data_IF_914432337227
#
_entry.id   IF_914432337227
#
_cell.length_a   1.000
_cell.length_b   1.000
_cell.length_c   1.000
_cell.angle_alpha   90.00
_cell.angle_beta   90.00
_cell.angle_gamma   90.00
#
_symmetry.space_group_name_H-M   'P 1'
#
loop_
_entity.id
_entity.type
_entity.pdbx_description
1 polymer ?
#
# COMPACT_ATOMS: atom_id res chain seq x y z
N UNK A 1 -8.73 -9.39 44.76
CA UNK A 1 -8.48 -8.52 43.37
C UNK A 1 -9.35 -8.02 42.36
N UNK A 2 -10.01 -7.02 41.99
CA UNK A 2 -11.14 -6.76 41.93
C UNK A 2 -10.38 -6.91 39.96
N UNK A 3 -11.58 -7.69 39.31
CA UNK A 3 -11.21 -7.92 37.77
C UNK A 3 -12.20 -7.04 37.60
N UNK A 4 -10.84 -5.84 36.59
CA UNK A 4 -11.52 -4.89 35.66
C UNK A 4 -12.23 -5.33 34.46
N UNK A 5 -13.41 -5.83 33.90
CA UNK A 5 -13.80 -5.80 32.53
C UNK A 5 -12.77 -4.98 31.70
N UNK A 6 -12.06 -5.62 30.92
CA UNK A 6 -11.19 -5.45 29.95
C UNK A 6 -12.26 -4.76 28.77
N UNK A 7 -12.41 -3.42 28.16
CA UNK A 7 -13.39 -3.01 26.99
C UNK A 7 -12.24 -3.02 25.92
N UNK A 8 -11.06 -3.14 26.10
CA UNK A 8 -10.20 -2.85 24.84
C UNK A 8 -11.01 -3.93 23.29
N UNK A 9 -10.98 -3.00 22.63
CA UNK A 9 -11.53 -3.40 21.29
C UNK A 9 -10.13 -4.30 20.30
N UNK A 10 -8.96 -4.07 20.37
CA UNK A 10 -7.63 -4.33 19.87
C UNK A 10 -7.50 -5.55 19.11
N UNK A 11 -8.51 -6.69 20.20
CA UNK A 11 -8.12 -7.97 19.70
C UNK A 11 -9.22 -8.36 18.18
N UNK A 12 -10.12 -7.45 18.04
CA UNK A 12 -11.42 -7.10 16.91
C UNK A 12 -10.82 -6.95 15.80
N UNK A 13 -10.26 -5.96 16.15
CA UNK A 13 -9.09 -4.68 14.88
C UNK A 13 -8.32 -5.67 14.23
N UNK A 14 -7.80 -6.45 15.20
CA UNK A 14 -6.52 -6.90 14.52
C UNK A 14 -7.00 -8.65 13.56
N UNK A 15 -8.25 -8.93 14.25
CA UNK A 15 -8.56 -9.80 12.98
C UNK A 15 -9.04 -9.58 12.00
N UNK A 16 -9.60 -8.66 11.33
CA UNK A 16 -10.01 -7.30 10.42
C UNK A 16 -9.05 -7.55 9.60
N UNK A 17 -7.54 -6.72 10.31
CA UNK A 17 -6.49 -6.39 9.42
C UNK A 17 -6.11 -7.35 9.12
N UNK A 18 -5.74 -8.58 9.70
CA UNK A 18 -5.19 -9.82 9.26
C UNK A 18 -6.43 -10.17 7.82
N UNK A 19 -7.28 -10.16 8.31
CA UNK A 19 -8.20 -10.68 7.13
C UNK A 19 -8.19 -9.76 5.76
N UNK A 20 -7.87 -8.98 5.74
CA UNK A 20 -7.87 -7.24 5.01
C UNK A 20 -6.52 -7.61 3.77
N UNK A 21 -5.58 -7.95 4.86
CA UNK A 21 -3.98 -8.04 4.39
C UNK A 21 -4.07 -9.48 3.48
N UNK A 22 -5.11 -10.42 3.49
CA UNK A 22 -4.50 -11.82 3.48
C UNK A 22 -5.03 -11.80 2.30
N UNK A 23 -6.67 -11.29 2.01
CA UNK A 23 -7.03 -10.78 0.81
C UNK A 23 -6.56 -9.95 -0.17
N UNK A 24 -5.77 -9.32 0.23
CA UNK A 24 -5.06 -8.50 -0.66
C UNK A 24 -3.51 -9.03 -0.61
N UNK A 25 -3.03 -9.87 -0.10
CA UNK A 25 -2.00 -10.52 -0.30
C UNK A 25 -3.04 -12.02 -1.62
N UNK A 26 -3.89 -12.24 -1.56
CA UNK A 26 -3.76 -13.68 -2.22
C UNK A 26 -4.55 -12.62 -3.69
N UNK A 27 -4.76 -11.76 -3.74
CA UNK A 27 -5.45 -11.04 -4.82
C UNK A 27 -3.77 -11.07 -5.76
N UNK A 28 -2.97 -10.10 -4.81
CA UNK A 28 -0.95 -9.80 -5.14
C UNK A 28 -0.71 -11.16 -6.04
N UNK A 29 -1.27 -12.22 -5.20
CA UNK A 29 -0.36 -13.55 -5.51
C UNK A 29 -1.10 -13.97 -6.86
N UNK A 30 -2.71 -14.19 -7.18
CA UNK A 30 -3.41 -14.35 -8.26
C UNK A 30 -2.89 -13.45 -9.52
N UNK A 31 -2.46 -11.87 -9.34
CA UNK A 31 -2.14 -11.46 -10.27
C UNK A 31 -0.44 -11.41 -10.84
N UNK A 32 0.54 -11.79 -9.82
CA UNK A 32 1.55 -12.10 -9.98
C UNK A 32 1.96 -14.03 -10.78
N UNK A 33 0.34 -15.11 -10.72
CA UNK A 33 0.80 -15.99 -11.00
C UNK A 33 1.10 -16.02 -12.56
N UNK A 34 1.74 -17.13 -13.54
CA UNK A 34 2.34 -17.12 -14.03
C UNK A 34 1.21 -17.86 -15.35
N UNK A 35 0.12 -18.60 -14.85
CA UNK A 35 -0.62 -19.77 -15.49
C UNK A 35 -1.60 -18.99 -15.85
N UNK A 36 -1.32 -18.30 -16.64
CA UNK A 36 -2.71 -17.77 -17.22
C UNK A 36 -4.20 -17.45 -16.69
N UNK A 37 -3.87 -16.44 -15.85
CA UNK A 37 -5.29 -16.04 -14.59
C UNK A 37 -5.86 -14.93 -15.32
N UNK A 38 -7.31 -15.17 -15.88
CA UNK A 38 -7.84 -14.45 -16.87
C UNK A 38 -8.68 -13.46 -16.17
N UNK A 39 -9.45 -14.01 -15.00
CA UNK A 39 -10.01 -12.87 -13.88
C UNK A 39 -9.23 -13.80 -12.41
N UNK A 40 -10.02 -12.59 -11.73
CA UNK A 40 -9.81 -13.35 -10.53
C UNK A 40 -10.31 -12.01 -9.37
N UNK A 41 -10.88 -12.02 -8.22
CA UNK A 41 -11.67 -11.23 -7.27
C UNK A 41 -11.79 -11.91 -5.89
N UNK A 42 -11.74 -11.15 -5.02
CA UNK A 42 -11.68 -11.57 -3.66
C UNK A 42 -12.52 -10.48 -2.81
N UNK A 43 -13.39 -10.82 -1.68
CA UNK A 43 -13.94 -10.61 -0.87
C UNK A 43 -13.76 -11.29 1.11
N UNK A 44 -14.11 -10.54 1.54
CA UNK A 44 -13.62 -10.66 2.92
C UNK A 44 -15.17 -10.84 4.07
N UNK A 45 -15.14 -11.54 4.54
CA UNK A 45 -16.72 -12.16 5.69
C UNK A 45 -17.97 -12.56 4.54
N UNK A 46 -17.43 -13.26 3.15
CA UNK A 46 -18.20 -13.19 2.22
C UNK A 46 -19.00 -14.82 2.27
N UNK A 47 -18.21 -15.60 2.59
CA UNK A 47 -18.54 -16.93 2.66
C UNK A 47 -17.83 -17.26 4.14
N UNK A 48 -16.60 -17.21 4.38
CA UNK A 48 -15.55 -17.18 6.18
C UNK A 48 -15.11 -15.80 6.08
N UNK A 49 -13.95 -15.88 6.20
CA UNK A 49 -13.14 -14.64 6.89
C UNK A 49 -12.21 -14.08 5.38
N UNK A 50 -12.11 -14.98 4.37
CA UNK A 50 -11.87 -14.74 3.42
C UNK A 50 -11.94 -15.32 2.19
N UNK A 51 -12.61 -15.05 1.14
CA UNK A 51 -13.14 -15.99 -0.37
C UNK A 51 -12.07 -15.19 -1.03
N UNK A 52 -11.59 -15.94 -2.07
CA UNK A 52 -10.76 -15.71 -3.66
C UNK A 52 -11.35 -16.22 -4.61
N UNK A 53 -11.91 -16.00 -5.56
CA UNK A 53 -11.94 -16.88 -7.09
C UNK A 53 -11.40 -16.33 -7.98
N UNK A 54 -10.20 -17.33 -8.60
CA UNK A 54 -9.43 -17.22 -9.99
C UNK A 54 -10.04 -17.97 -11.33
N UNK A 55 -10.19 -17.49 -12.16
CA UNK A 55 -10.05 -18.23 -13.77
C UNK A 55 -9.05 -18.33 -14.19
N UNK A 56 -8.48 -19.77 -14.18
CA UNK A 56 -6.83 -20.24 -14.63
C UNK A 56 -7.61 -21.33 -15.96
N UNK A 57 -7.12 -20.33 -17.12
CA UNK A 57 -7.80 -21.00 -18.22
C UNK A 57 -9.15 -21.07 -18.48
N UNK A 58 -9.79 -22.65 -18.85
CA UNK A 58 -11.40 -22.49 -18.56
C UNK A 58 -11.92 -23.36 -17.37
N UNK A 59 -11.10 -23.20 -16.00
CA UNK A 59 -11.37 -24.07 -15.13
C UNK A 59 -11.28 -22.65 -13.74
N UNK A 60 -12.48 -22.44 -12.90
CA UNK A 60 -12.50 -21.76 -12.22
C UNK A 60 -11.88 -22.60 -10.44
N UNK A 61 -11.16 -21.35 -10.15
CA UNK A 61 -10.45 -21.89 -8.57
C UNK A 61 -11.01 -20.77 -7.75
N UNK A 62 -11.65 -21.68 -6.43
CA UNK A 62 -12.03 -21.01 -5.28
C UNK A 62 -11.48 -21.43 -4.47
N UNK A 63 -10.90 -20.63 -3.37
CA UNK A 63 -10.42 -20.43 -2.13
C UNK A 63 -10.82 -20.09 -1.11
N UNK A 64 -11.72 -20.57 -0.30
CA UNK A 64 -12.02 -20.01 1.20
C UNK A 64 -10.99 -20.26 1.98
N UNK A 65 -11.10 -19.16 2.72
CA UNK A 65 -10.22 -19.27 3.65
C UNK A 65 -10.28 -18.38 5.54
N UNK A 66 -9.76 -18.91 6.70
CA UNK A 66 -10.32 -19.19 7.83
C UNK A 66 -8.92 -18.45 8.73
N UNK A 67 -8.69 -17.59 9.30
CA UNK A 67 -7.92 -16.83 9.68
C UNK A 67 -7.81 -16.59 10.96
N UNK A 68 -7.07 -17.15 11.81
CA UNK A 68 -6.64 -17.23 12.85
C UNK A 68 -5.32 -16.66 13.78
N UNK A 69 -5.41 -15.55 13.89
CA UNK A 69 -4.09 -14.58 14.61
C UNK A 69 -4.21 -14.38 15.96
N UNK A 70 -3.68 -15.80 16.30
CA UNK A 70 -3.15 -15.88 18.04
C UNK A 70 -2.08 -15.61 18.59
N UNK A 71 -1.48 -15.63 20.01
CA UNK A 71 -0.35 -15.36 20.51
C UNK A 71 0.81 -16.26 20.12
N UNK A 72 1.88 -16.13 19.61
CA UNK A 72 2.58 -17.49 19.49
C UNK A 72 2.79 -18.60 20.66
N UNK A 73 2.21 -18.24 21.68
CA UNK A 73 3.20 -18.96 22.75
C UNK A 73 1.37 -20.41 23.13
N UNK A 74 0.23 -20.18 22.32
CA UNK A 74 -0.80 -21.01 22.09
C UNK A 74 -0.41 -21.85 20.79
N UNK A 75 -0.52 -23.27 20.55
CA UNK A 75 -1.00 -24.24 19.86
C UNK A 75 -2.04 -24.61 19.50
N UNK A 76 -2.60 -24.36 18.29
CA UNK A 76 -3.62 -25.20 17.87
C UNK A 76 -3.68 -26.61 17.81
N UNK A 77 -4.67 -27.51 17.90
CA UNK A 77 -4.70 -28.54 18.02
C UNK A 77 -6.12 -28.84 17.13
N UNK A 78 -6.28 -30.56 17.19
CA UNK A 78 -7.77 -30.52 16.21
C UNK A 78 -8.95 -30.09 17.64
N UNK A 79 -8.69 -30.55 18.76
CA UNK A 79 -9.35 -30.19 19.52
C UNK A 79 -9.91 -28.74 19.67
N UNK A 80 -9.07 -27.69 19.23
CA UNK A 80 -9.24 -26.33 19.54
C UNK A 80 -10.63 -25.99 19.33
N UNK A 81 -11.38 -24.79 19.82
CA UNK A 81 -12.72 -24.61 19.34
C UNK A 81 -12.57 -23.73 18.15
N UNK A 82 -11.73 -22.77 17.69
CA UNK A 82 -11.36 -22.49 16.42
C UNK A 82 -11.20 -23.44 15.23
N UNK A 83 -10.14 -24.44 15.61
CA UNK A 83 -10.63 -25.66 14.67
C UNK A 83 -11.51 -26.21 14.33
N UNK A 84 -12.44 -26.40 15.12
CA UNK A 84 -13.54 -27.54 15.34
C UNK A 84 -14.72 -26.62 14.74
N UNK A 85 -14.75 -25.14 15.20
CA UNK A 85 -15.62 -24.27 14.20
C UNK A 85 -15.45 -24.48 12.71
N UNK A 86 -14.30 -24.11 12.95
CA UNK A 86 -13.90 -24.28 11.01
C UNK A 86 -14.12 -25.46 10.18
N UNK A 87 -13.79 -26.35 11.09
CA UNK A 87 -14.02 -27.75 10.47
C UNK A 87 -15.16 -27.97 10.27
N UNK A 88 -16.35 -27.50 11.03
CA UNK A 88 -18.05 -27.53 10.74
C UNK A 88 -18.80 -27.02 9.62
N UNK A 89 -18.09 -25.52 9.56
CA UNK A 89 -18.47 -24.65 8.64
C UNK A 89 -17.57 -25.10 7.10
N UNK A 90 -16.35 -25.24 7.26
CA UNK A 90 -16.35 -26.17 5.80
C UNK A 90 -16.94 -27.25 5.77
N UNK A 91 -16.83 -28.53 6.16
CA UNK A 91 -18.15 -29.51 5.85
C UNK A 91 -19.50 -28.85 5.69
N UNK A 92 -20.17 -27.76 6.17
CA UNK A 92 -21.21 -27.40 5.57
C UNK A 92 -21.14 -26.89 4.01
N UNK A 93 -20.25 -26.25 4.38
CA UNK A 93 -19.63 -24.98 2.39
C UNK A 93 -19.17 -26.71 2.13
N UNK A 94 -19.19 -27.19 1.81
CA UNK A 94 -18.62 -28.68 1.19
C UNK A 94 -19.74 -29.03 0.70
N UNK A 95 -20.84 -29.95 1.57
CA UNK A 95 -21.65 -30.11 1.21
C UNK A 95 -22.39 -29.26 0.17
N UNK A 96 -22.61 -28.13 0.66
CA UNK A 96 -23.62 -27.20 0.32
C UNK A 96 -23.45 -26.72 -1.65
N UNK A 97 -21.70 -26.76 -1.67
CA UNK A 97 -21.75 -26.76 -2.50
C UNK A 97 -21.11 -27.69 -3.49
N UNK A 98 -20.87 -28.55 -3.32
CA UNK A 98 -20.31 -30.20 -3.62
C UNK A 98 -21.18 -30.24 -5.44
N UNK A 99 -22.48 -30.01 -5.46
CA UNK A 99 -23.22 -30.24 -6.88
C UNK A 99 -23.43 -29.21 -7.75
N UNK A 100 -22.45 -28.00 -7.34
CA UNK A 100 -22.66 -27.17 -8.30
C UNK A 100 -21.79 -27.00 -9.96
N UNK A 101 -20.68 -27.46 -9.91
CA UNK A 101 -19.86 -27.39 -11.39
C UNK A 101 -18.71 -28.08 -11.29
N UNK A 102 -18.46 -29.49 -12.58
CA UNK A 102 -17.86 -29.86 -12.88
C UNK A 102 -16.09 -29.10 -12.93
N UNK A 103 -16.36 -27.88 -13.34
CA UNK A 103 -15.10 -27.15 -13.93
C UNK A 103 -14.84 -26.02 -12.76
N UNK A 104 -15.23 -26.22 -11.58
CA UNK A 104 -14.97 -25.79 -10.21
C UNK A 104 -14.24 -26.41 -9.22
N UNK A 105 -12.59 -26.18 -9.19
CA UNK A 105 -12.20 -26.56 -8.00
C UNK A 105 -12.00 -25.63 -6.75
N UNK A 106 -12.97 -26.03 -5.69
CA UNK A 106 -13.11 -25.48 -4.91
C UNK A 106 -11.77 -26.03 -3.69
N UNK A 107 -11.32 -25.13 -2.86
CA UNK A 107 -10.04 -25.54 -1.34
C UNK A 107 -10.72 -24.81 -0.19
N UNK A 108 -10.32 -25.14 0.43
CA UNK A 108 -10.36 -24.13 1.85
C UNK A 108 -8.69 -24.43 2.55
N UNK A 109 -8.89 -22.89 3.34
CA UNK A 109 -7.70 -22.93 4.18
C UNK A 109 -7.91 -22.56 5.14
N UNK A 110 -6.80 -23.06 6.32
CA UNK A 110 -7.00 -22.89 7.74
C UNK A 110 -5.49 -22.00 7.54
N UNK A 111 -6.00 -20.74 8.20
CA UNK A 111 -4.49 -20.00 7.99
C UNK A 111 -4.40 -19.09 9.44
N UNK A 112 -2.98 -19.21 10.24
CA UNK A 112 -2.97 -19.31 11.43
C UNK A 112 -1.46 -18.83 11.52
N UNK A 113 -1.20 -17.84 12.67
CA UNK A 113 0.30 -17.12 13.26
C UNK A 113 0.91 -18.67 13.85
N UNK A 114 0.19 -19.17 14.09
CA UNK A 114 0.15 -20.42 15.50
C UNK A 114 0.91 -21.58 15.17
N UNK A 115 1.19 -22.22 15.81
CA UNK A 115 2.19 -23.35 15.38
C UNK A 115 0.88 -24.89 15.41
N UNK A 116 0.81 -26.07 15.20
CA UNK A 116 0.22 -27.35 15.77
C UNK A 116 0.89 -28.26 16.78
N UNK A 117 -0.35 -28.15 17.47
CA UNK A 117 0.54 -28.69 18.55
C UNK A 117 0.23 -30.28 18.65
N UNK A 118 0.54 -30.99 19.80
CA UNK A 118 0.17 -32.20 20.60
C UNK A 118 -1.32 -32.58 21.25
N UNK A 119 -2.08 -33.04 20.39
CA UNK A 119 -3.20 -33.13 21.38
C UNK A 119 -2.73 -34.31 22.54
N UNK A 120 -3.57 -33.96 23.87
CA UNK A 120 -3.84 -34.86 25.04
C UNK A 120 -4.90 -35.42 25.23
N UNK A 121 -5.84 -34.69 24.73
CA UNK A 121 -7.26 -35.31 25.23
C UNK A 121 -7.82 -36.64 23.98
N UNK A 122 -8.02 -37.88 25.12
CA UNK A 122 -8.32 -38.98 24.18
C UNK A 122 -10.09 -39.81 23.98
N UNK A 123 -10.56 -38.81 25.29
CA UNK A 123 -12.09 -38.73 25.13
C UNK A 123 -12.62 -37.80 24.43
N UNK A 124 -14.09 -38.54 23.78
CA UNK A 124 -14.70 -37.42 22.98
C UNK A 124 -15.81 -36.77 23.98
N UNK A 125 -16.53 -35.87 23.78
CA UNK A 125 -17.74 -35.60 24.42
C UNK A 125 -18.78 -36.35 24.99
N UNK A 126 -18.85 -37.86 23.77
CA UNK A 126 -19.90 -38.32 23.87
C UNK A 126 -19.36 -39.90 24.58
N UNK A 127 -18.30 -39.46 24.90
CA UNK A 127 -17.71 -40.95 25.85
C UNK A 127 -16.41 -41.91 25.24
N UNK A 128 -16.45 -41.41 23.63
CA UNK A 128 -15.73 -42.44 22.71
C UNK A 128 -14.77 -42.56 23.16
N UNK A 129 -13.80 -43.11 23.42
CA UNK A 129 -11.90 -43.17 23.45
C UNK A 129 -11.36 -43.90 22.14
N UNK A 130 -10.58 -42.68 21.96
CA UNK A 130 -9.43 -42.57 20.57
C UNK A 130 -8.37 -42.69 21.26
N UNK A 131 -7.69 -43.79 20.30
CA UNK A 131 -6.22 -43.51 20.50
C UNK A 131 -5.52 -43.06 19.61
N UNK A 132 -4.89 -42.02 20.52
CA UNK A 132 -4.03 -40.81 19.65
C UNK A 132 -2.94 -40.97 18.62
N UNK A 133 -2.48 -40.74 17.19
CA UNK A 133 -1.35 -40.86 16.40
C UNK A 133 0.05 -40.31 17.73
N UNK A 134 1.38 -40.80 17.33
CA UNK A 134 2.44 -40.00 17.74
C UNK A 134 2.55 -38.79 17.87
N UNK A 135 2.42 -38.36 16.40
CA UNK A 135 2.19 -36.66 15.48
C UNK A 135 1.19 -35.97 15.79
N UNK A 136 1.60 -34.91 16.19
CA UNK A 136 -0.40 -34.43 16.04
C UNK A 136 -0.70 -34.62 14.89
N UNK A 137 -2.34 -34.56 15.09
CA UNK A 137 -3.46 -34.83 13.70
C UNK A 137 -3.02 -33.47 12.95
N UNK A 138 -3.00 -32.45 13.00
CA UNK A 138 -3.00 -30.82 12.32
C UNK A 138 -1.76 -31.40 11.33
N UNK A 139 -0.69 -31.65 12.20
CA UNK A 139 0.52 -31.90 11.44
C UNK A 139 0.52 -33.25 10.24
N UNK A 140 -0.01 -34.14 10.58
CA UNK A 140 0.03 -35.19 9.73
C UNK A 140 -0.82 -34.81 8.90
N UNK A 141 -2.23 -34.45 9.09
CA UNK A 141 -3.29 -33.35 7.48
C UNK A 141 -2.52 -32.49 6.67
N UNK A 142 -1.73 -31.52 7.00
CA UNK A 142 -0.73 -30.67 6.74
C UNK A 142 0.23 -31.09 5.40
N UNK A 143 0.91 -32.66 6.10
CA UNK A 143 2.36 -32.96 5.51
C UNK A 143 1.93 -34.22 4.54
N UNK A 144 0.68 -34.71 4.47
CA UNK A 144 0.52 -35.97 4.10
C UNK A 144 -0.43 -35.78 2.25
N UNK A 145 0.31 -36.17 1.34
CA UNK A 145 -0.41 -36.54 0.21
C UNK A 145 -1.20 -37.71 0.31
N UNK A 146 -1.22 -38.59 1.33
CA UNK A 146 -2.65 -40.03 1.44
C UNK A 146 -2.61 -39.75 3.08
N UNK A 147 -3.77 -39.36 3.27
CA UNK A 147 -4.76 -39.61 4.85
C UNK A 147 -4.99 -40.88 5.09
N UNK A 148 -3.89 -41.11 6.07
CA UNK A 148 -4.36 -43.01 6.82
C UNK A 148 -5.79 -43.08 7.24
N UNK A 149 -6.26 -44.51 6.97
CA UNK A 149 -7.78 -44.26 7.89
C UNK A 149 -7.66 -44.51 8.95
N UNK A 150 -6.88 -44.77 10.04
CA UNK A 150 -7.02 -44.91 11.52
C UNK A 150 -7.04 -42.70 11.72
N UNK A 151 -6.65 -42.19 10.77
CA UNK A 151 -6.15 -40.71 10.90
C UNK A 151 -7.36 -40.33 10.87
N UNK A 152 -8.02 -40.68 9.48
CA UNK A 152 -9.91 -39.76 9.12
C UNK A 152 -10.92 -40.35 9.69
N UNK A 153 -10.40 -42.12 10.36
CA UNK A 153 -11.46 -42.40 10.75
C UNK A 153 -11.77 -40.91 12.41
N UNK A 154 -10.38 -41.04 13.10
CA UNK A 154 -10.73 -40.05 14.36
C UNK A 154 -10.91 -38.83 13.95
N UNK A 155 -10.33 -38.06 12.93
CA UNK A 155 -11.14 -36.85 12.59
C UNK A 155 -12.70 -36.73 12.29
N UNK A 156 -12.61 -37.72 11.53
CA UNK A 156 -14.60 -38.22 11.77
C UNK A 156 -14.84 -37.92 12.73
N UNK A 157 -14.95 -38.76 13.76
CA UNK A 157 -15.58 -39.45 15.06
C UNK A 157 -15.49 -37.98 15.93
N UNK A 158 -14.16 -37.20 15.70
CA UNK A 158 -14.12 -35.67 16.27
C UNK A 158 -15.28 -34.43 15.79
N UNK A 159 -15.20 -34.70 14.48
CA UNK A 159 -16.47 -33.71 13.88
C UNK A 159 -17.68 -34.34 14.13
N UNK A 160 -17.47 -35.52 13.93
CA UNK A 160 -19.08 -35.76 14.28
C UNK A 160 -19.48 -35.15 15.76
N UNK A 161 -18.70 -35.33 16.57
CA UNK A 161 -19.23 -35.07 18.33
C UNK A 161 -19.33 -33.59 18.01
N UNK A 162 -18.50 -32.61 17.49
CA UNK A 162 -18.60 -31.34 17.71
C UNK A 162 -20.06 -30.94 16.63
N UNK A 163 -20.17 -31.20 15.92
CA UNK A 163 -21.12 -30.93 14.59
C UNK A 163 -22.71 -31.39 15.44
N UNK A 164 -22.78 -32.36 16.00
CA UNK A 164 -23.96 -32.88 16.67
C UNK A 164 -24.23 -31.98 17.84
N UNK A 165 -23.21 -31.50 18.91
CA UNK A 165 -22.94 -30.36 19.77
C UNK A 165 -23.45 -29.17 19.41
N UNK A 166 -22.74 -29.06 18.65
CA UNK A 166 -23.25 -27.20 17.46
C UNK A 166 -24.55 -27.05 16.88
N UNK A 167 -25.32 -28.20 16.34
CA UNK A 167 -26.67 -28.44 15.65
C UNK A 167 -27.90 -28.91 16.54
N UNK A 168 -27.13 -29.07 17.62
CA UNK A 168 -28.05 -29.67 18.58
C UNK A 168 -29.53 -28.73 18.70
N UNK A 169 -29.97 -27.45 18.84
CA UNK A 169 -30.48 -26.80 19.31
C UNK A 169 -31.13 -25.85 18.02
N UNK A 170 -30.72 -26.64 16.20
CA UNK A 170 -31.02 -25.77 15.23
C UNK A 170 -31.37 -26.63 14.81
N UNK A 171 -32.96 -25.86 14.20
CA UNK A 171 -34.09 -26.85 13.48
C UNK A 171 -33.24 -27.23 12.15
N UNK A 172 -33.53 -28.50 11.50
CA UNK A 172 -33.04 -29.29 10.96
C UNK A 172 -31.93 -29.83 10.65
N UNK A 173 -30.94 -29.60 11.73
CA UNK A 173 -29.81 -30.58 11.99
C UNK A 173 -28.56 -30.22 11.25
N UNK A 174 -28.65 -29.52 10.43
CA UNK A 174 -27.56 -29.20 9.18
C UNK A 174 -27.41 -29.97 8.04
N UNK A 175 -26.15 -30.43 7.77
CA UNK A 175 -25.71 -31.71 7.15
C UNK A 175 -25.22 -32.79 7.96
N UNK A 176 -26.07 -33.21 9.20
CA UNK A 176 -25.23 -34.17 10.04
C UNK A 176 -25.43 -35.72 9.37
N UNK A 177 -26.90 -35.81 8.74
CA UNK A 177 -26.94 -37.02 8.39
C UNK A 177 -25.91 -37.41 7.27
N UNK A 178 -25.31 -36.17 6.18
CA UNK A 178 -24.51 -36.73 5.27
C UNK A 178 -23.34 -36.74 6.10
N UNK A 179 -22.69 -36.35 7.18
CA UNK A 179 -21.76 -36.72 7.17
C UNK A 179 -21.75 -37.36 8.33
N UNK A 180 -23.04 -38.39 8.92
CA UNK A 180 -23.14 -39.72 9.16
C UNK A 180 -23.18 -40.73 8.27
N UNK A 181 -23.30 -40.43 6.88
CA UNK A 181 -23.50 -41.58 5.99
C UNK A 181 -21.93 -41.42 4.52
N UNK A 182 -21.18 -40.24 4.79
CA UNK A 182 -20.66 -40.07 4.07
C UNK A 182 -19.56 -41.55 3.81
N UNK A 183 -18.97 -41.88 3.17
CA UNK A 183 -18.18 -43.09 2.91
C UNK A 183 -16.62 -42.15 3.63
N UNK A 184 -15.56 -43.27 4.45
CA UNK A 184 -14.22 -42.95 4.57
C UNK A 184 -13.48 -42.25 3.58
N UNK A 185 -13.40 -42.77 2.14
CA UNK A 185 -12.75 -42.60 1.20
C UNK A 185 -13.22 -40.89 1.08
N UNK A 186 -14.78 -40.92 0.68
CA UNK A 186 -15.45 -39.60 -0.13
C UNK A 186 -14.94 -38.22 1.61
N UNK A 187 -14.88 -38.97 2.73
CA UNK A 187 -14.53 -37.79 3.55
C UNK A 187 -12.88 -38.01 3.58
N UNK A 188 -12.08 -38.54 3.49
CA UNK A 188 -10.75 -38.10 2.98
C UNK A 188 -10.50 -37.11 1.96
N UNK A 189 -11.38 -37.39 0.83
CA UNK A 189 -11.57 -36.17 -0.33
C UNK A 189 -12.12 -34.82 0.15
N UNK A 190 -12.52 -34.58 0.97
CA UNK A 190 -12.98 -33.42 1.81
C UNK A 190 -12.02 -32.82 2.47
N UNK A 191 -11.18 -33.65 3.44
CA UNK A 191 -9.96 -33.09 4.02
C UNK A 191 -9.04 -33.04 3.30
N UNK A 192 -8.53 -33.60 2.11
CA UNK A 192 -7.67 -33.21 1.10
C UNK A 192 -7.74 -31.86 0.72
N UNK A 193 -9.03 -31.20 0.57
CA UNK A 193 -9.24 -30.20 0.30
C UNK A 193 -9.13 -29.00 1.02
N UNK A 194 -8.74 -29.45 2.51
CA UNK A 194 -7.89 -28.64 3.55
C UNK A 194 -6.78 -27.92 3.25
N UNK A 195 -6.42 -26.71 3.27
CA UNK A 195 -4.82 -26.59 3.15
C UNK A 195 -4.59 -26.23 4.70
N UNK A 196 -3.89 -26.91 5.43
CA UNK A 196 -3.39 -26.66 7.06
C UNK A 196 -2.39 -25.49 6.87
N UNK A 197 -2.24 -23.74 7.14
CA UNK A 197 -1.25 -23.17 7.04
C UNK A 197 -1.20 -22.69 8.07
N UNK A 198 0.27 -24.14 9.14
CA UNK A 198 0.40 -23.13 10.53
C UNK A 198 1.81 -22.22 10.28
N UNK A 199 2.34 -21.20 11.54
CA UNK A 199 3.32 -20.72 11.88
C UNK A 199 3.45 -19.59 10.48
N UNK A 200 2.24 -19.25 9.79
CA UNK A 200 2.48 -17.68 8.87
C UNK A 200 2.45 -16.82 9.82
N UNK A 201 2.80 -15.83 8.46
CA UNK A 201 3.20 -14.34 8.72
C UNK A 201 1.93 -13.71 9.68
N UNK A 202 2.45 -12.91 10.63
CA UNK A 202 1.56 -11.84 11.31
C UNK A 202 1.31 -10.71 10.54
N UNK A 203 0.78 -10.21 11.38
CA UNK A 203 0.03 -8.58 10.59
C UNK A 203 1.13 -7.63 10.03
N UNK A 204 2.42 -8.12 10.80
CA UNK A 204 3.52 -6.60 10.44
C UNK A 204 4.15 -7.56 9.29
N UNK A 205 4.40 -8.98 9.29
CA UNK A 205 5.49 -9.91 8.39
C UNK A 205 4.49 -9.62 6.89
N UNK A 206 3.14 -10.00 6.89
CA UNK A 206 1.93 -9.96 5.84
C UNK A 206 2.43 -8.75 4.98
N UNK A 207 2.12 -7.80 5.64
CA UNK A 207 2.43 -6.29 5.50
C UNK A 207 3.78 -6.34 3.97
N UNK A 208 5.17 -6.31 5.07
CA UNK A 208 6.60 -7.23 4.26
C UNK A 208 6.31 -7.95 3.45
N UNK A 209 5.34 -8.77 3.14
CA UNK A 209 5.10 -10.01 1.93
C UNK A 209 4.15 -9.24 1.01
N UNK A 210 3.06 -8.68 1.03
CA UNK A 210 2.35 -7.89 0.00
C UNK A 210 3.44 -7.04 -0.28
N UNK A 211 3.95 -6.46 0.31
CA UNK A 211 4.90 -5.33 -0.57
C UNK A 211 5.90 -5.90 -1.23
N UNK A 212 6.47 -7.10 -1.20
CA UNK A 212 7.58 -8.04 -2.18
C UNK A 212 6.31 -8.04 -2.98
N UNK A 213 5.13 -8.67 -3.11
CA UNK A 213 4.12 -9.01 -4.50
C UNK A 213 4.18 -7.92 -4.90
N UNK A 214 3.59 -6.75 -4.52
CA UNK A 214 3.58 -5.65 -5.50
C UNK A 214 4.56 -5.21 -6.22
N UNK A 215 5.95 -5.25 -5.93
CA UNK A 215 6.91 -4.99 -6.30
C UNK A 215 7.30 -6.56 -7.65
N UNK A 216 6.62 -7.54 -7.59
CA UNK A 216 6.43 -8.26 -8.71
C UNK A 216 5.54 -8.39 -9.43
N UNK A 217 4.52 -7.90 -9.01
CA UNK A 217 3.13 -7.56 -10.15
C UNK A 217 3.88 -7.44 -11.34
N UNK A 218 3.13 -7.70 -12.47
CA UNK A 218 3.08 -7.55 -13.87
C UNK A 218 2.50 -6.36 -14.17
N UNK A 219 1.41 -5.71 -13.23
CA UNK A 219 1.03 -4.18 -13.11
C UNK A 219 2.01 -3.23 -12.91
N UNK A 220 3.45 -3.39 -11.76
CA UNK A 220 3.84 -2.37 -11.29
C UNK A 220 5.27 -1.94 -12.66
N UNK A 221 5.18 -0.89 -12.36
CA UNK A 221 6.07 -0.11 -12.99
C UNK A 221 7.83 1.22 -12.25
N UNK A 222 8.45 0.90 -12.97
CA UNK A 222 10.25 1.89 -12.29
C UNK A 222 9.04 3.13 -11.69
N UNK A 223 8.04 4.07 -12.24
CA UNK A 223 7.15 4.77 -12.14
C UNK A 223 6.95 5.06 -10.71
N UNK A 224 6.82 3.82 -10.00
CA UNK A 224 6.06 3.24 -9.00
C UNK A 224 7.21 2.81 -8.10
N UNK A 225 8.13 2.91 -7.86
CA UNK A 225 9.37 2.79 -7.40
C UNK A 225 9.08 3.64 -5.49
N UNK A 226 8.93 3.12 -4.53
CA UNK A 226 8.77 3.91 -3.09
C UNK A 226 7.21 3.83 -2.89
N UNK A 227 6.37 3.61 -3.79
CA UNK A 227 4.82 3.71 -3.37
C UNK A 227 4.12 2.15 -3.11
N UNK A 228 4.49 1.12 -2.63
CA UNK A 228 4.35 0.12 -2.49
C UNK A 228 3.43 -0.05 -1.14
N UNK A 229 4.00 1.37 -0.83
CA UNK A 229 3.13 0.78 1.10
C UNK A 229 1.13 1.46 0.19
N UNK A 230 1.60 2.56 -0.32
CA UNK A 230 0.62 3.61 -1.18
C UNK A 230 -0.63 2.33 -1.92
N UNK A 231 0.05 1.79 -2.64
CA UNK A 231 -0.88 1.21 -3.61
C UNK A 231 -1.55 -0.21 -2.26
N UNK A 232 -0.49 -0.70 -1.60
CA UNK A 232 -1.22 -1.60 -1.08
C UNK A 232 -2.10 -0.95 0.55
N UNK A 233 -1.89 0.19 0.60
CA UNK A 233 -3.25 1.29 1.60
C UNK A 233 -4.17 1.41 0.88
N UNK A 234 -4.14 1.81 -0.99
CA UNK A 234 -5.50 1.40 -1.44
C UNK A 234 -6.05 0.20 -1.76
N UNK A 235 -5.31 -0.73 -1.60
CA UNK A 235 -5.90 -1.89 -1.91
C UNK A 235 -6.74 -2.30 -0.68
N UNK A 236 -6.21 -2.25 0.84
CA UNK A 236 -6.90 -2.30 2.04
C UNK A 236 -8.18 -1.59 2.14
N UNK A 237 -8.59 -0.32 1.64
CA UNK A 237 -9.06 0.75 1.81
C UNK A 237 -10.56 0.20 0.67
N UNK A 238 -10.12 -0.27 -0.54
CA UNK A 238 -11.07 -0.87 -1.54
C UNK A 238 -12.07 -2.12 -1.17
N UNK A 239 -11.07 -3.01 -0.16
CA UNK A 239 -11.72 -4.51 0.31
C UNK A 239 -12.35 -3.72 1.35
N UNK A 240 -11.77 -2.47 2.76
CA UNK A 240 -13.25 -2.38 3.75
C UNK A 240 -14.17 -1.67 2.69
N UNK A 241 -14.07 -0.15 1.75
CA UNK A 241 -15.46 0.02 0.76
C UNK A 241 -16.22 -0.92 0.85
N UNK A 242 -16.23 -2.20 0.16
CA UNK A 242 -16.87 -3.09 -0.62
C UNK A 242 -16.99 -4.02 0.38
N UNK A 243 -16.60 -3.95 1.42
CA UNK A 243 -17.56 -4.99 2.97
C UNK A 243 -19.18 -4.33 3.27
N UNK A 244 -19.22 -3.12 2.75
CA UNK A 244 -20.66 -2.36 3.21
C UNK A 244 -21.98 -2.27 2.05
N UNK A 245 -21.46 -2.76 0.89
CA UNK A 245 -22.83 -3.29 -0.58
C UNK A 245 -23.60 -4.20 0.34
N UNK A 246 -24.71 -3.89 0.40
CA UNK A 246 -25.86 -4.59 0.78
C UNK A 246 -25.66 -5.64 -0.16
N UNK A 247 -25.72 -5.75 -1.86
CA UNK A 247 -25.29 -7.17 -2.71
C UNK A 247 -24.15 -7.71 -2.63
N UNK A 248 -24.62 -8.85 -2.50
CA UNK A 248 -23.23 -10.08 -2.50
C UNK A 248 -22.32 -10.20 -3.30
N UNK A 249 -22.71 -9.61 -4.72
CA UNK A 249 -21.49 -9.28 -6.19
C UNK A 249 -20.67 -7.89 -6.18
N UNK A 250 -21.00 -7.07 -5.55
CA UNK A 250 -20.85 -5.80 -5.23
C UNK A 250 -19.45 -6.08 -4.01
N UNK A 251 -19.87 -6.94 -3.48
CA UNK A 251 -18.73 -7.10 -2.47
C UNK A 251 -17.20 -7.61 -2.75
N UNK A 252 -17.16 -7.63 -3.77
CA UNK A 252 -15.56 -8.61 -4.15
C UNK A 252 -14.72 -7.10 -4.61
N UNK A 253 -13.94 -6.98 -4.59
CA UNK A 253 -12.41 -6.45 -5.34
C UNK A 253 -12.19 -7.71 -6.78
N UNK A 254 -12.11 -7.04 -7.74
CA UNK A 254 -11.72 -7.61 -8.48
C UNK A 254 -10.36 -7.17 -9.64
N UNK A 255 -9.59 -8.00 -10.62
CA UNK A 255 -8.89 -7.87 -11.06
C UNK A 255 -8.31 -6.32 -11.65
N UNK A 256 -9.70 -5.82 -12.73
CA UNK A 256 -9.13 -4.26 -13.05
C UNK A 256 -9.38 -3.47 -12.34
N UNK A 257 -10.29 -3.29 -10.98
CA UNK A 257 -10.45 -2.76 -9.36
C UNK A 257 -8.82 -2.86 -9.25
N UNK A 258 -7.65 -3.73 -8.99
CA UNK A 258 -6.41 -3.65 -8.89
C UNK A 258 -5.59 -3.35 -9.51
N UNK A 259 -5.58 -3.45 -10.63
CA UNK A 259 -4.85 -2.78 -12.09
C UNK A 259 -4.92 -1.52 -12.31
N UNK A 260 -6.48 -0.65 -11.67
CA UNK A 260 -6.98 0.87 -11.56
C UNK A 260 -5.79 1.37 -10.46
N UNK A 261 -5.66 0.57 -9.19
CA UNK A 261 -4.81 1.43 -8.09
C UNK A 261 -3.95 1.25 -8.46
N UNK A 262 -2.91 0.18 -9.29
CA UNK A 262 -1.31 0.65 -9.85
C UNK A 262 -1.75 1.78 -10.37
N UNK A 263 -2.35 2.04 -11.82
CA UNK A 263 -2.60 3.17 -12.36
C UNK A 263 -2.43 4.71 -11.96
N UNK A 264 -3.43 4.35 -10.43
CA UNK A 264 -3.44 5.96 -9.81
C UNK A 264 -2.29 5.85 -9.31
N UNK A 265 -1.60 4.59 -8.63
CA UNK A 265 -0.20 4.91 -7.99
C UNK A 265 0.95 5.38 -9.11
N UNK A 266 0.94 4.92 -10.34
CA UNK A 266 1.74 5.64 -11.28
C UNK A 266 1.94 7.15 -11.84
N UNK A 267 0.55 7.32 -11.67
CA UNK A 267 -0.08 9.03 -11.98
C UNK A 267 0.60 9.91 -10.67
N UNK A 268 0.41 9.25 -9.41
CA UNK A 268 1.05 10.65 -8.61
C UNK A 268 2.05 10.49 -8.62
N UNK A 269 2.77 12.02 -8.46
CA UNK A 269 4.08 12.48 -8.88
C UNK A 269 4.79 11.75 -7.78
N UNK A 270 5.72 10.94 -8.06
CA UNK A 270 6.64 10.64 -6.74
C UNK A 270 7.97 11.81 -6.80
N UNK A 271 8.37 11.90 -5.46
CA UNK A 271 9.04 13.32 -4.61
C UNK A 271 10.58 12.58 -5.40
N UNK A 272 10.48 11.70 -5.79
CA UNK A 272 11.30 10.74 -6.52
C UNK A 272 12.71 11.72 -7.41
N UNK A 273 11.68 12.58 -8.31
CA UNK A 273 12.05 12.84 -9.42
C UNK A 273 11.87 14.12 -9.40
N UNK A 274 11.78 15.09 -8.34
CA UNK A 274 11.72 16.25 -7.56
C UNK A 274 13.25 16.79 -7.37
N UNK A 275 13.86 17.60 -7.94
CA UNK A 275 15.42 18.20 -7.63
C UNK A 275 15.31 18.24 -6.23
N UNK A 276 16.10 18.03 -5.44
CA UNK A 276 16.26 17.46 -4.10
C UNK A 276 16.71 19.18 -3.20
N UNK A 277 17.09 19.89 -4.08
CA UNK A 277 17.69 21.16 -3.69
C UNK A 277 16.79 22.04 -3.34
N UNK A 278 15.82 21.87 -2.73
CA UNK A 278 14.70 23.38 -2.10
C UNK A 278 15.43 23.18 -0.76
N UNK A 279 16.15 22.16 -0.20
CA UNK A 279 16.80 22.25 1.57
C UNK A 279 17.61 23.48 1.35
N UNK A 280 18.28 23.38 0.50
CA UNK A 280 19.61 24.31 -0.06
C UNK A 280 19.33 25.96 0.39
N UNK A 281 18.15 26.08 -0.16
CA UNK A 281 17.53 27.45 -0.36
C UNK A 281 16.95 27.96 1.23
N UNK A 282 16.87 27.26 2.02
CA UNK A 282 15.88 27.57 3.07
C UNK A 282 17.77 27.83 4.04
N UNK A 283 18.89 26.97 4.16
CA UNK A 283 20.15 27.21 4.65
C UNK A 283 20.84 29.03 3.93
N UNK A 284 20.46 29.11 2.53
CA UNK A 284 21.01 30.40 1.87
C UNK A 284 20.04 31.44 2.26
N UNK A 285 18.89 31.29 2.69
CA UNK A 285 17.95 32.31 3.25
C UNK A 285 18.51 33.16 4.77
N UNK A 286 19.09 32.26 5.50
CA UNK A 286 19.33 32.53 6.61
C UNK A 286 21.13 33.51 6.92
N UNK A 287 21.49 33.24 5.48
CA UNK A 287 23.01 33.14 5.80
C UNK A 287 23.03 35.15 4.77
N UNK A 288 21.60 35.47 4.50
CA UNK A 288 21.64 36.61 3.85
C UNK A 288 21.78 38.03 4.48
N UNK A 289 22.41 38.45 4.34
CA UNK A 289 23.04 40.02 5.27
C UNK A 289 22.41 41.14 3.97
N UNK A 290 22.39 40.99 2.92
CA UNK A 290 21.78 42.52 2.19
C UNK A 290 20.03 42.59 2.99
N UNK A 291 19.40 43.44 2.98
CA UNK A 291 18.46 43.67 3.30
C UNK A 291 17.51 44.77 1.91
N UNK A 292 18.46 45.20 1.48
CA UNK A 292 17.63 45.86 0.43
C UNK A 292 16.74 45.12 -0.69
N UNK A 293 15.89 45.90 -0.87
CA UNK A 293 14.40 45.42 -2.06
C UNK A 293 14.80 46.20 -3.37
N UNK A 294 14.44 45.37 -4.01
CA UNK A 294 14.31 45.67 -5.63
C UNK A 294 14.38 46.83 -6.35
N UNK A 295 13.92 47.83 -5.18
CA UNK A 295 13.66 49.65 -5.73
C UNK A 295 15.30 50.36 -5.52
N UNK A 296 15.65 49.76 -4.10
CA UNK A 296 16.67 50.66 -3.45
C UNK A 296 18.23 50.18 -4.40
N UNK A 297 17.66 48.49 -4.73
CA UNK A 297 18.99 48.03 -5.40
C UNK A 297 19.41 48.85 -6.67
N UNK A 298 18.34 48.77 -7.77
CA UNK A 298 18.20 49.65 -8.48
C UNK A 298 18.93 51.06 -8.53
N UNK A 299 17.98 51.74 -7.31
CA UNK A 299 18.13 52.95 -7.39
C UNK A 299 20.20 53.38 -7.28
N UNK A 300 20.34 52.70 -5.92
CA UNK A 300 21.79 52.39 -5.83
C UNK A 300 22.17 52.76 -7.15
N UNK A 301 22.55 51.79 -8.27
CA UNK A 301 23.61 51.42 -9.06
C UNK A 301 23.23 52.82 -10.06
N UNK A 302 21.74 52.88 -10.08
CA UNK A 302 20.99 53.50 -11.15
C UNK A 302 20.06 54.58 -10.53
N UNK A 303 20.59 55.89 -10.32
CA UNK A 303 19.90 56.85 -9.46
C UNK A 303 18.74 57.46 -10.63
N UNK A 304 19.09 57.22 -11.50
CA UNK A 304 17.98 58.03 -12.36
C UNK A 304 17.36 57.34 -13.34
N UNK A 305 16.91 55.84 -13.03
CA UNK A 305 16.24 54.69 -13.37
C UNK A 305 14.72 55.16 -13.35
N UNK A 306 13.92 54.69 -14.25
CA UNK A 306 12.66 55.42 -14.61
C UNK A 306 11.31 54.46 -13.42
N UNK A 307 10.79 55.37 -13.21
CA UNK A 307 10.36 54.20 -11.67
C UNK A 307 8.77 53.45 -12.10
N UNK A 308 8.02 53.98 -13.11
CA UNK A 308 7.20 53.35 -13.73
C UNK A 308 8.07 51.55 -14.54
N UNK A 309 8.81 52.03 -14.65
CA UNK A 309 9.93 50.38 -14.64
C UNK A 309 10.16 49.90 -13.53
N UNK A 310 10.68 50.36 -12.54
CA UNK A 310 10.76 49.46 -11.40
C UNK A 310 9.32 49.19 -10.58
N UNK A 311 7.76 49.61 -10.83
CA UNK A 311 6.72 49.32 -10.62
C UNK A 311 6.53 48.44 -11.15
N UNK A 312 6.74 48.12 -12.60
CA UNK A 312 6.55 47.17 -13.35
C UNK A 312 7.32 45.83 -12.52
N UNK A 313 8.71 45.54 -12.91
CA UNK A 313 9.57 44.79 -12.29
C UNK A 313 8.97 44.52 -10.52
N UNK A 314 8.69 45.16 -9.26
CA UNK A 314 8.14 45.08 -8.34
C UNK A 314 6.85 44.42 -8.37
N UNK A 315 6.21 44.33 -9.11
CA UNK A 315 4.76 44.02 -9.45
C UNK A 315 4.68 42.14 -9.86
N UNK A 316 6.17 42.01 -10.62
CA UNK A 316 6.38 41.11 -11.42
C UNK A 316 7.20 39.77 -10.14
N UNK A 317 8.15 40.36 -9.00
CA UNK A 317 8.59 39.91 -7.77
C UNK A 317 7.49 39.40 -7.02
N UNK A 318 6.16 40.55 -6.92
CA UNK A 318 5.20 40.10 -6.07
C UNK A 318 4.47 38.67 -6.83
N UNK A 319 4.03 38.86 -7.94
CA UNK A 319 3.36 37.83 -8.69
C UNK A 319 4.06 36.28 -8.40
N UNK A 320 5.51 36.77 -8.97
CA UNK A 320 5.95 35.61 -8.52
C UNK A 320 6.22 34.77 -6.78
N UNK A 321 6.27 35.65 -6.30
CA UNK A 321 6.32 35.20 -4.41
C UNK A 321 4.72 34.80 -4.30
N UNK A 322 3.61 35.50 -4.89
CA UNK A 322 2.95 34.85 -4.67
C UNK A 322 2.29 33.19 -5.12
N UNK A 323 3.03 33.15 -6.09
CA UNK A 323 3.30 31.98 -6.98
C UNK A 323 4.31 30.55 -6.15
N UNK A 324 4.84 31.24 -5.65
CA UNK A 324 5.97 30.30 -4.53
C UNK A 324 4.96 29.94 -3.15
N UNK A 325 4.46 31.38 -3.01
CA UNK A 325 3.76 30.23 -1.50
C UNK A 325 2.38 30.00 -2.10
N UNK A 326 1.88 29.66 -3.38
CA UNK A 326 0.69 29.03 -3.96
C UNK A 326 0.92 27.39 -4.22
N UNK A 327 2.56 27.06 -4.09
CA UNK A 327 3.49 26.03 -4.93
C UNK A 327 4.25 25.13 -3.40
N UNK A 328 4.75 24.21 -4.55
CA UNK A 328 5.38 22.72 -3.30
C UNK A 328 6.73 22.90 -3.22
N UNK A 329 7.29 22.12 -3.15
CA UNK A 329 8.79 21.96 -2.94
C UNK A 329 9.38 21.90 -4.20
N UNK A 330 9.27 22.06 -5.43
CA UNK A 330 9.44 21.64 -6.86
C UNK A 330 10.02 23.02 -7.44
N UNK A 331 8.77 23.82 -6.14
CA UNK A 331 8.85 25.66 -7.17
C UNK A 331 10.40 25.91 -5.95
N UNK A 332 10.20 25.58 -5.29
CA UNK A 332 11.67 25.95 -4.20
C UNK A 332 13.29 25.38 -4.46
N UNK A 333 12.84 24.65 -5.56
CA UNK A 333 14.07 23.78 -6.02
C UNK A 333 14.17 24.42 -6.98
N UNK A 334 13.21 24.84 -7.95
CA UNK A 334 13.36 25.83 -9.23
C UNK A 334 14.18 27.23 -8.74
N UNK A 335 13.72 28.04 -7.81
CA UNK A 335 14.07 28.42 -7.06
C UNK A 335 15.85 28.81 -7.27
N UNK A 336 15.99 28.13 -6.31
CA UNK A 336 17.40 27.87 -6.11
C UNK A 336 18.16 27.60 -7.21
N UNK A 337 17.80 26.66 -8.20
CA UNK A 337 18.87 26.50 -9.59
C UNK A 337 18.41 27.97 -10.46
N UNK A 338 17.90 28.55 -9.94
CA UNK A 338 17.36 30.01 -10.82
C UNK A 338 18.48 30.47 -10.07
N UNK A 339 19.06 30.59 -8.98
CA UNK A 339 19.82 31.35 -8.00
C UNK A 339 21.27 31.02 -8.33
N UNK A 340 21.39 29.42 -8.32
CA UNK A 340 22.70 28.96 -8.99
C UNK A 340 23.40 29.55 -10.49
N UNK A 341 22.02 29.86 -11.52
CA UNK A 341 22.47 30.13 -12.71
C UNK A 341 22.47 31.85 -12.21
N UNK A 342 21.71 32.51 -11.74
CA UNK A 342 22.54 33.81 -11.35
C UNK A 342 23.66 34.27 -10.85
N UNK A 343 24.29 33.16 -10.04
CA UNK A 343 25.32 33.69 -9.42
C UNK A 343 26.54 33.03 -10.66
N UNK A 344 26.20 31.75 -10.87
CA UNK A 344 26.97 31.62 -12.52
C UNK A 344 27.20 32.97 -13.41
N UNK A 345 26.50 33.51 -13.66
CA UNK A 345 26.57 34.13 -14.48
C UNK A 345 27.13 35.59 -13.88
N UNK A 346 26.87 36.11 -12.69
CA UNK A 346 27.98 37.26 -11.84
C UNK A 346 29.24 36.42 -11.59
N UNK A 347 29.29 35.34 -11.40
CA UNK A 347 30.99 34.69 -11.46
C UNK A 347 32.13 34.73 -13.07
N UNK A 348 31.23 34.89 -14.18
CA UNK A 348 31.18 35.22 -15.20
C UNK A 348 31.29 36.41 -15.69
N UNK A 349 30.43 37.11 -15.42
CA UNK A 349 30.42 38.97 -15.64
C UNK A 349 30.41 39.94 -14.34
N UNK A 350 31.65 40.47 -14.10
CA UNK A 350 31.84 41.38 -12.88
C UNK A 350 30.34 42.33 -12.64
N UNK A 351 29.79 42.28 -11.45
CA UNK A 351 29.01 42.72 -10.83
C UNK A 351 29.31 44.67 -10.98
N UNK A 352 28.50 45.64 -10.64
CA UNK A 352 28.77 47.11 -11.13
C UNK A 352 29.89 47.62 -10.09
N UNK A 353 30.73 48.09 -10.37
CA UNK A 353 31.69 48.74 -9.40
C UNK A 353 30.93 50.08 -9.44
N UNK A 354 30.53 51.11 -10.21
CA UNK A 354 30.00 52.19 -10.21
C UNK A 354 28.35 51.94 -10.60
N UNK A 355 28.13 53.89 -10.73
CA UNK A 355 26.97 53.80 -11.50
C UNK A 355 26.73 53.35 -12.58
N UNK A 356 25.63 53.34 -13.36
CA UNK A 356 25.69 52.91 -14.63
C UNK A 356 24.27 53.05 -15.18
N UNK A 357 23.95 53.41 -16.48
CA UNK A 357 22.96 53.58 -17.02
C UNK A 357 21.56 52.67 -17.15
N UNK A 358 20.71 52.76 -17.27
CA UNK A 358 19.51 52.27 -17.32
C UNK A 358 19.55 51.00 -18.31
N UNK A 359 20.24 51.39 -19.62
CA UNK A 359 20.50 50.11 -20.36
C UNK A 359 21.23 49.16 -20.30
N UNK A 360 22.33 49.52 -19.10
CA UNK A 360 23.39 48.36 -18.34
C UNK A 360 22.07 47.68 -17.37
N UNK A 361 21.48 47.84 -16.46
CA UNK A 361 20.50 47.35 -15.78
C UNK A 361 19.63 46.35 -16.38
N UNK A 362 18.68 47.33 -17.47
CA UNK A 362 17.64 46.56 -18.34
C UNK A 362 18.06 45.07 -18.97
N UNK A 363 19.97 45.41 -19.64
CA UNK A 363 20.55 43.97 -20.51
C UNK A 363 20.86 43.09 -19.20
N UNK A 364 21.36 43.03 -17.78
CA UNK A 364 21.64 42.31 -17.16
C UNK A 364 20.59 41.98 -16.36
N UNK A 365 19.77 42.11 -15.91
CA UNK A 365 18.34 41.26 -15.63
C UNK A 365 17.73 40.58 -16.86
N UNK A 366 17.62 41.32 -18.30
CA UNK A 366 17.59 40.38 -19.40
C UNK A 366 18.81 38.78 -19.49
N UNK A 367 19.94 39.34 -19.29
CA UNK A 367 21.02 38.14 -19.44
C UNK A 367 20.67 37.00 -17.96
N UNK A 368 21.00 37.15 -17.03
CA UNK A 368 19.99 36.98 -15.75
C UNK A 368 18.67 35.61 -15.92
N UNK A 369 17.69 36.11 -16.60
CA UNK A 369 16.99 35.47 -17.03
C UNK A 369 16.72 35.11 -17.77
N UNK A 370 17.82 34.67 -19.18
CA UNK A 370 18.18 33.98 -20.24
C UNK A 370 18.95 33.12 -20.05
N UNK A 371 20.21 33.33 -19.35
CA UNK A 371 21.07 32.14 -18.09
C UNK A 371 20.12 31.21 -17.63
N UNK A 372 19.44 31.71 -16.44
CA UNK A 372 18.70 31.01 -15.84
C UNK A 372 17.53 29.70 -16.58
N UNK A 373 17.00 30.55 -17.96
CA UNK A 373 15.57 29.77 -18.91
C UNK A 373 16.68 28.84 -19.28
N UNK A 374 18.11 28.82 -19.77
CA UNK A 374 18.74 27.81 -20.90
C UNK A 374 19.05 26.99 -19.02
N UNK A 375 19.66 27.22 -18.50
CA UNK A 375 19.85 26.39 -17.51
C UNK A 375 18.71 24.84 -17.06
N UNK A 376 17.57 25.80 -16.51
CA UNK A 376 16.65 24.88 -16.44
C UNK A 376 15.90 23.66 -17.12
N UNK A 377 16.19 24.76 -18.93
CA UNK A 377 15.82 24.01 -19.80
C UNK A 377 16.55 22.83 -20.15
N UNK A 378 17.88 23.22 -19.59
CA UNK A 378 18.88 21.77 -19.53
C UNK A 378 18.51 20.68 -18.57
N UNK A 379 18.35 20.97 -17.32
CA UNK A 379 17.71 20.41 -16.32
C UNK A 379 16.70 19.71 -16.09
N UNK A 380 15.18 20.05 -16.98
CA UNK A 380 14.37 19.33 -17.35
C UNK A 380 14.43 17.96 -17.91
N UNK A 381 15.97 18.14 -18.32
CA UNK A 381 16.29 16.72 -18.91
C UNK A 381 16.34 15.64 -17.78
N UNK A 382 16.40 16.10 -16.75
CA UNK A 382 16.77 14.91 -15.78
C UNK A 382 15.52 15.05 -14.54
N UNK A 383 15.34 16.36 -14.14
CA UNK A 383 14.20 16.70 -13.18
C UNK A 383 12.97 17.42 -14.05
N UNK A 384 11.38 17.06 -12.70
CA UNK A 384 10.73 17.34 -13.13
C UNK A 384 9.99 18.74 -12.22
N UNK A 385 9.94 20.10 -12.75
CA UNK A 385 9.47 21.16 -12.08
C UNK A 385 8.19 21.34 -12.43
N UNK A 386 7.03 21.44 -11.35
CA UNK A 386 5.34 21.53 -11.46
C UNK A 386 5.38 22.61 -12.25
N UNK A 387 5.60 23.82 -12.16
CA UNK A 387 5.78 25.24 -12.85
C UNK A 387 7.10 25.97 -13.49
N UNK A 388 7.34 25.90 -14.56
CA UNK A 388 8.68 26.52 -15.00
C UNK A 388 8.53 26.85 -16.17
N UNK A 389 7.49 27.56 -16.70
CA UNK A 389 7.47 28.68 -18.49
C UNK A 389 8.56 29.71 -18.40
N UNK A 390 8.47 30.15 -19.05
CA UNK A 390 9.49 31.39 -19.40
C UNK A 390 9.08 32.39 -18.43
N UNK A 391 7.84 32.76 -18.47
CA UNK A 391 7.96 33.72 -17.72
C UNK A 391 7.46 33.28 -16.11
N UNK A 392 7.43 32.30 -15.83
CA UNK A 392 7.17 31.86 -13.97
C UNK A 392 9.13 31.95 -13.93
N UNK A 393 10.22 31.67 -14.47
CA UNK A 393 11.40 31.65 -14.35
C UNK A 393 12.04 32.97 -14.21
N UNK A 394 11.32 33.90 -15.39
CA UNK A 394 11.39 35.55 -15.25
C UNK A 394 11.22 36.35 -14.11
N UNK A 395 10.05 35.85 -13.86
CA UNK A 395 9.75 36.29 -12.23
C UNK A 395 10.37 36.16 -10.83
N UNK A 396 10.94 34.59 -11.48
CA UNK A 396 12.06 34.08 -10.24
C UNK A 396 12.86 35.20 -9.78
N UNK A 397 13.42 35.49 -11.23
CA UNK A 397 14.79 36.26 -11.32
C UNK A 397 14.49 37.18 -10.44
N UNK A 398 13.51 38.17 -10.82
CA UNK A 398 12.85 38.86 -10.18
C UNK A 398 13.03 39.43 -8.80
N UNK A 399 12.22 38.61 -8.80
CA UNK A 399 11.86 37.80 -6.62
C UNK A 399 13.26 37.83 -6.22
N UNK A 400 13.63 37.07 -6.84
CA UNK A 400 15.56 36.71 -6.06
C UNK A 400 16.21 38.23 -5.77
N UNK A 401 16.42 39.12 -6.59
CA UNK A 401 16.57 40.80 -6.38
C UNK A 401 16.05 41.10 -5.22
N UNK A 402 14.86 40.96 -5.48
CA UNK A 402 13.63 41.81 -4.69
C UNK A 402 13.90 41.10 -3.14
N UNK A 403 13.86 39.99 -2.91
CA UNK A 403 13.98 39.18 -1.54
C UNK A 403 15.69 38.64 -1.53
N UNK A 404 15.85 39.54 -1.42
CA UNK A 404 17.38 39.60 -0.91
C UNK A 404 18.71 38.91 -1.75
N UNK A 405 18.24 37.45 -2.56
CA UNK A 405 19.22 36.59 -2.96
C UNK A 405 20.07 37.15 -4.01
N UNK A 406 20.02 38.11 -4.72
CA UNK A 406 20.78 38.14 -5.91
C UNK A 406 21.04 40.29 -5.92
N UNK A 407 22.25 40.83 -5.90
CA UNK A 407 22.83 42.05 -5.93
C UNK A 407 23.41 42.52 -7.30
N UNK A 408 23.34 43.59 -7.57
CA UNK A 408 23.77 44.15 -8.95
C UNK A 408 25.73 44.46 -8.61
N UNK A 409 25.89 44.89 -6.97
CA UNK A 409 26.91 45.95 -6.66
C UNK A 409 28.05 44.61 -5.28
N UNK A 410 28.88 45.21 -5.76
CA UNK A 410 29.98 43.97 -5.25
C UNK A 410 30.13 44.85 -3.89
N UNK A 411 29.69 45.85 -3.42
CA UNK A 411 30.39 46.39 -2.02
C UNK A 411 29.38 45.47 -0.87
N UNK A 412 28.49 45.31 -1.17
CA UNK A 412 27.63 44.80 -0.31
C UNK A 412 27.28 43.06 0.05
N UNK A 413 27.55 42.23 -0.94
CA UNK A 413 27.68 41.26 -0.79
C UNK A 413 28.21 39.98 -0.11
N UNK A 414 28.89 40.42 0.86
CA UNK A 414 29.04 39.14 2.16
C UNK A 414 28.22 39.30 3.30
#
# INVERSE_FOLDING_TARGET
MTQIINRDAADKTKGFRLQKLRAATLLLKAANDLSNVNFYYAAIEAEEDVTIIKTVNLSTEQIIEEDKNYSSDSNFTIYSEAVLNTLVSFFDIYIGKWHKSQSTVFNFSFYTTTNFGKEKKKELADGTTIELPDKPILEILKNSSEIPDNISSIVKAILLSEYKKQYEKIPGNGYLKALEDISLEDFKIFLKKINWLSGQEDESELQDSAEKLIKSCKYYQLSMSGKEQLILAKILDKIDEKQHFEDFAERFINSAEVELIFKMAESEVSEQLLDPIWKELQELSAKITDKRNLEEKILDSCPAYPKSKIATLARKACSSKTEEEASNRSFLSLKYRVFEACEDYFFDNNKFSDTVNQTSIDTTIKSLQQKAADTIKELKKDYTYTVSNKETINGIVVNLIDSCFICFDEEKSE
#
